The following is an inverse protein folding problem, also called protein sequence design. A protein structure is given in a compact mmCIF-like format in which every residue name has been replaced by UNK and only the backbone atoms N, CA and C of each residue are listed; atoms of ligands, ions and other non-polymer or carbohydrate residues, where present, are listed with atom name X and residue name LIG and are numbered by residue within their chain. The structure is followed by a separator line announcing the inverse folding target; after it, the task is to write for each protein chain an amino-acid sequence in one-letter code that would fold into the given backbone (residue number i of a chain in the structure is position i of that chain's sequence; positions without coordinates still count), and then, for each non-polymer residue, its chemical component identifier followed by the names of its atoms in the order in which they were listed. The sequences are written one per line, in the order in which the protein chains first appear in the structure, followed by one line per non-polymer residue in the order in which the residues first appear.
data_IF_312326544284
#
_entry.id   IF_312326544284
#
_cell.length_a   1.000
_cell.length_b   1.000
_cell.length_c   1.000
_cell.angle_alpha   90.00
_cell.angle_beta   90.00
_cell.angle_gamma   90.00
#
_symmetry.space_group_name_H-M   'P 1'
#
loop_
_entity.id
_entity.type
_entity.pdbx_description
1 polymer ?
#
# COMPACT_ATOMS: atom_id res chain seq x y z
N UNK A 1 16.27 7.33 -26.33
CA UNK A 1 14.96 8.04 -26.79
C UNK A 1 15.05 8.84 -25.59
N UNK A 2 15.48 10.61 -26.54
CA UNK A 2 14.79 11.50 -25.30
C UNK A 2 13.59 11.63 -24.76
N UNK A 3 13.09 11.27 -23.59
CA UNK A 3 11.70 11.50 -23.35
C UNK A 3 11.64 13.35 -24.15
N UNK A 4 10.50 12.87 -24.81
CA UNK A 4 9.93 14.71 -25.29
C UNK A 4 10.04 15.69 -24.04
N UNK A 5 10.37 16.75 -24.32
CA UNK A 5 10.33 17.54 -22.79
C UNK A 5 8.95 18.01 -22.74
N UNK A 6 8.14 17.68 -23.68
CA UNK A 6 6.47 17.89 -22.55
C UNK A 6 6.23 16.73 -21.68
N UNK A 7 6.56 15.81 -22.50
CA UNK A 7 6.07 14.18 -21.09
C UNK A 7 6.70 14.27 -20.16
N UNK A 8 8.10 15.12 -19.84
CA UNK A 8 8.88 15.47 -18.68
C UNK A 8 7.60 16.00 -17.73
N UNK A 9 7.39 17.71 -18.63
CA UNK A 9 6.92 18.66 -17.79
C UNK A 9 5.20 17.96 -17.09
N UNK A 10 4.55 17.37 -18.27
CA UNK A 10 3.39 16.23 -17.96
C UNK A 10 3.52 15.46 -16.41
N UNK A 11 4.48 14.95 -17.00
CA UNK A 11 4.94 13.67 -15.62
C UNK A 11 5.13 14.58 -14.20
N UNK A 12 6.07 15.63 -14.65
CA UNK A 12 6.22 16.46 -12.80
C UNK A 12 4.61 17.41 -12.87
N UNK A 13 4.08 17.28 -13.64
CA UNK A 13 2.15 18.46 -13.66
C UNK A 13 1.96 17.26 -12.24
N UNK A 14 2.01 16.17 -13.11
CA UNK A 14 1.17 14.85 -12.47
C UNK A 14 1.48 14.44 -11.38
N UNK A 15 3.07 14.51 -10.63
CA UNK A 15 3.61 14.03 -9.31
C UNK A 15 2.99 15.26 -8.50
N UNK A 16 3.24 16.91 -9.10
CA UNK A 16 2.40 17.70 -8.12
C UNK A 16 1.22 17.56 -7.84
N UNK A 17 0.14 17.29 -8.63
CA UNK A 17 -1.50 17.86 -8.45
C UNK A 17 -1.18 16.03 -7.87
N UNK A 18 -0.98 15.43 -7.29
CA UNK A 18 -0.78 13.72 -6.20
C UNK A 18 -0.96 12.66 -6.99
N UNK A 19 -0.69 12.48 -8.34
CA UNK A 19 -0.92 10.98 -9.14
C UNK A 19 0.14 10.09 -8.32
N UNK A 20 -0.14 8.48 -8.18
CA UNK A 20 1.13 8.66 -7.69
C UNK A 20 1.88 7.80 -8.17
N UNK A 21 3.56 7.77 -7.27
CA UNK A 21 4.26 8.36 -7.80
C UNK A 21 5.07 6.54 -8.51
N UNK A 22 4.72 6.13 -9.20
CA UNK A 22 4.72 4.86 -9.89
C UNK A 22 6.01 4.58 -10.75
N UNK A 23 7.02 3.58 -11.15
CA UNK A 23 8.43 3.64 -11.51
C UNK A 23 7.93 3.86 -12.93
N UNK A 24 6.92 4.30 -13.86
CA UNK A 24 6.91 4.64 -15.25
C UNK A 24 6.56 6.34 -14.66
N UNK A 25 6.17 6.92 -14.09
CA UNK A 25 6.33 8.46 -14.28
C UNK A 25 7.41 8.91 -13.58
N UNK A 26 7.45 8.25 -12.55
CA UNK A 26 9.25 9.01 -12.34
C UNK A 26 10.70 8.59 -13.21
N UNK A 27 10.68 7.55 -14.10
CA UNK A 27 11.37 7.52 -15.18
C UNK A 27 10.45 8.58 -16.23
N UNK A 28 9.80 8.71 -16.38
CA UNK A 28 8.96 9.85 -17.67
C UNK A 28 9.65 11.25 -16.74
N UNK A 29 9.42 11.34 -15.26
CA UNK A 29 10.17 13.22 -14.66
C UNK A 29 11.63 13.08 -14.68
N UNK A 30 12.20 11.98 -14.47
CA UNK A 30 13.55 12.07 -14.38
C UNK A 30 14.51 11.78 -15.35
N UNK A 31 13.64 11.41 -16.97
CA UNK A 31 13.92 11.27 -18.00
C UNK A 31 15.39 9.75 -17.90
N UNK A 32 15.55 9.17 -16.97
CA UNK A 32 16.01 7.70 -16.49
C UNK A 32 15.34 7.10 -17.73
N UNK A 33 15.94 5.84 -17.33
CA UNK A 33 15.23 3.98 -18.00
C UNK A 33 14.19 3.92 -17.16
N UNK A 34 13.42 2.86 -17.14
CA UNK A 34 12.47 2.57 -15.74
C UNK A 34 13.06 1.56 -15.21
N UNK A 35 13.93 1.03 -15.91
CA UNK A 35 14.91 -0.41 -15.11
C UNK A 35 15.95 0.42 -14.06
N UNK A 36 16.17 1.74 -14.60
CA UNK A 36 17.29 2.42 -13.31
C UNK A 36 16.39 2.73 -12.00
N UNK A 37 15.24 3.38 -12.19
CA UNK A 37 14.37 3.45 -11.54
C UNK A 37 13.92 2.27 -10.56
N UNK A 38 13.31 1.23 -10.97
CA UNK A 38 12.97 0.26 -10.26
C UNK A 38 14.36 -0.71 -9.57
N UNK A 39 15.33 -0.85 -10.33
CA UNK A 39 16.64 -1.33 -9.27
C UNK A 39 16.43 0.11 -8.43
N UNK A 40 17.09 1.15 -8.23
CA UNK A 40 16.99 2.17 -7.08
C UNK A 40 15.68 1.95 -6.12
N UNK A 41 14.49 2.25 -6.74
CA UNK A 41 13.12 1.05 -5.94
C UNK A 41 13.71 0.15 -4.99
N UNK A 42 14.21 -0.93 -5.58
CA UNK A 42 14.28 -2.07 -5.07
C UNK A 42 15.30 -2.31 -3.95
N UNK A 43 16.31 -1.30 -4.53
CA UNK A 43 17.93 -1.21 -3.87
C UNK A 43 18.07 -0.19 -2.44
N UNK A 44 16.76 0.86 -2.36
CA UNK A 44 17.29 1.93 -1.47
C UNK A 44 15.26 1.62 -0.71
N UNK A 45 15.02 0.72 -0.88
CA UNK A 45 13.11 0.25 -0.11
C UNK A 45 12.38 1.46 -0.16
N UNK A 46 12.27 1.99 -1.45
CA UNK A 46 10.94 3.27 -1.88
C UNK A 46 9.77 2.64 -1.90
N UNK A 47 9.02 2.50 -0.49
CA UNK A 47 7.74 2.48 -0.69
C UNK A 47 6.94 3.89 -1.42
N UNK A 48 6.30 3.49 -2.52
CA UNK A 48 5.20 4.73 -2.33
C UNK A 48 4.42 4.73 -1.07
N UNK A 49 4.09 6.22 -0.78
CA UNK A 49 3.15 6.34 0.23
C UNK A 49 1.92 5.43 -0.10
N UNK A 50 1.66 4.61 0.68
CA UNK A 50 0.03 3.56 0.37
C UNK A 50 -0.56 4.75 1.43
N UNK A 51 -0.77 5.82 -0.18
CA UNK A 51 -2.35 6.82 0.31
C UNK A 51 -3.05 5.80 0.80
N UNK A 52 -3.40 6.80 2.31
CA UNK A 52 -4.56 5.79 2.91
C UNK A 52 -5.90 5.48 2.00
N UNK A 53 -6.35 4.69 1.34
CA UNK A 53 -7.17 4.55 0.27
C UNK A 53 -8.51 5.76 0.11
N UNK A 54 -8.70 6.20 1.66
CA UNK A 54 -9.03 7.75 1.82
C UNK A 54 -8.45 8.63 0.58
N UNK A 55 -7.23 8.79 1.14
CA UNK A 55 -6.68 10.12 0.26
C UNK A 55 -6.35 10.40 -0.50
N UNK A 56 -6.34 9.17 -1.59
CA UNK A 56 -6.28 8.44 -3.09
C UNK A 56 -7.97 8.78 -3.61
N UNK A 57 -9.01 8.25 -2.70
CA UNK A 57 -10.35 8.54 -2.76
C UNK A 57 -11.11 10.29 -2.71
N UNK A 58 -10.16 10.85 -1.88
CA UNK A 58 -10.30 12.21 -1.84
C UNK A 58 -10.00 13.04 -3.12
N UNK A 59 -8.49 12.75 -3.45
CA UNK A 59 -8.27 13.56 -4.47
C UNK A 59 -9.08 13.28 -5.84
N UNK A 60 -9.69 12.10 -5.87
CA UNK A 60 -10.23 11.55 -7.09
C UNK A 60 -11.98 12.26 -6.80
N UNK A 61 -12.77 12.43 -5.76
CA UNK A 61 -13.64 13.00 -5.69
C UNK A 61 -12.98 14.01 -6.34
N UNK A 62 -12.35 14.98 -5.67
CA UNK A 62 -11.82 16.80 -5.91
C UNK A 62 -11.81 16.61 -7.59
N UNK A 63 -11.14 15.65 -8.10
CA UNK A 63 -10.83 15.99 -9.39
C UNK A 63 -12.30 15.84 -10.37
N UNK A 64 -13.44 14.87 -9.70
CA UNK A 64 -14.50 14.24 -10.45
C UNK A 64 -15.07 15.55 -10.44
N UNK A 65 -15.51 16.44 -8.91
CA UNK A 65 -15.77 17.49 -8.64
C UNK A 65 -15.51 19.00 -10.04
N UNK A 66 -14.31 18.85 -9.56
CA UNK A 66 -13.16 19.66 -10.12
C UNK A 66 -14.34 19.42 -11.91
N UNK A 67 -14.20 18.14 -12.48
CA UNK A 67 -14.21 18.10 -14.25
C UNK A 67 -15.91 18.48 -14.10
N UNK A 68 -16.69 18.25 -13.04
CA UNK A 68 -18.27 18.73 -13.41
C UNK A 68 -18.42 20.17 -12.99
N UNK A 69 -17.56 20.63 -12.61
CA UNK A 69 -17.63 22.05 -12.43
C UNK A 69 -17.17 22.18 -13.90
N UNK A 70 -16.15 22.27 -14.67
CA UNK A 70 -15.72 22.58 -15.67
C UNK A 70 -16.81 22.15 -17.33
N UNK A 71 -17.21 21.26 -16.70
CA UNK A 71 -18.55 20.36 -17.76
C UNK A 71 -20.00 21.93 -17.31
N UNK A 72 -19.46 22.50 -16.43
CA UNK A 72 -20.72 22.92 -16.16
C UNK A 72 -21.13 24.37 -16.77
N UNK A 73 -19.76 25.08 -16.78
CA UNK A 73 -18.99 26.33 -17.54
C UNK A 73 -19.00 26.03 -19.01
N UNK A 74 -18.85 24.65 -19.55
CA UNK A 74 -18.95 24.52 -20.91
C UNK A 74 -20.38 24.68 -21.44
N UNK A 75 -21.04 24.04 -20.81
CA UNK A 75 -22.56 23.77 -20.84
C UNK A 75 -23.74 24.30 -20.82
N UNK A 76 -23.43 25.67 -20.39
CA UNK A 76 -24.38 26.95 -19.57
C UNK A 76 -25.42 26.01 -18.89
N UNK A 77 -24.74 25.23 -17.82
CA UNK A 77 -25.45 25.03 -16.61
C UNK A 77 -26.52 24.04 -16.80
N UNK A 78 -26.92 23.01 -18.54
CA UNK A 78 -27.65 22.31 -17.82
C UNK A 78 -27.22 20.54 -18.47
N UNK A 79 -27.22 20.25 -16.86
CA UNK A 79 -26.33 19.03 -16.79
C UNK A 79 -27.94 18.20 -17.05
N UNK A 80 -27.66 17.18 -18.73
CA UNK A 80 -28.40 16.08 -18.89
C UNK A 80 -28.65 14.99 -17.29
N UNK A 81 -29.87 14.40 -17.63
CA UNK A 81 -29.96 13.53 -16.67
C UNK A 81 -29.05 12.19 -16.58
N UNK A 82 -28.70 11.42 -18.05
CA UNK A 82 -27.94 10.56 -18.05
C UNK A 82 -26.26 11.23 -17.53
N UNK A 83 -26.08 12.33 -17.21
CA UNK A 83 -24.74 12.78 -17.05
C UNK A 83 -24.90 12.59 -15.82
N UNK A 84 -25.55 12.86 -15.32
CA UNK A 84 -26.26 13.14 -13.76
C UNK A 84 -26.11 11.55 -12.92
N UNK A 85 -26.93 10.29 -14.06
CA UNK A 85 -27.38 9.10 -13.29
C UNK A 85 -25.55 8.39 -13.52
N UNK A 86 -24.95 8.73 -14.66
CA UNK A 86 -23.27 8.86 -14.81
C UNK A 86 -22.64 9.06 -13.60
N UNK A 87 -22.50 9.92 -13.22
CA UNK A 87 -21.83 10.61 -11.91
C UNK A 87 -22.00 9.73 -10.77
N UNK A 88 -23.62 10.05 -10.77
CA UNK A 88 -24.38 9.17 -9.45
C UNK A 88 -23.50 7.73 -9.45
N UNK A 89 -23.53 6.94 -10.46
CA UNK A 89 -22.89 5.44 -10.27
C UNK A 89 -21.97 5.76 -10.46
N UNK A 90 -20.09 6.46 -10.70
CA UNK A 90 -19.17 6.28 -10.73
C UNK A 90 -19.17 6.76 -9.12
N UNK A 91 -19.55 7.48 -8.16
CA UNK A 91 -20.02 8.18 -7.05
C UNK A 91 -19.83 6.66 -6.01
N UNK A 92 -20.61 5.80 -6.21
CA UNK A 92 -21.40 4.45 -5.66
C UNK A 92 -20.56 3.54 -5.44
N UNK A 93 -19.76 3.46 -7.38
CA UNK A 93 -18.65 2.43 -7.06
C UNK A 93 -17.34 2.79 -6.50
N UNK A 94 -16.92 4.13 -6.44
CA UNK A 94 -16.12 4.36 -5.65
C UNK A 94 -16.19 4.32 -3.85
N UNK A 95 -17.88 4.51 -3.36
CA UNK A 95 -17.98 4.29 -2.49
C UNK A 95 -17.48 2.87 -1.74
N UNK A 96 -18.24 2.14 -2.70
CA UNK A 96 -18.16 0.41 -2.96
C UNK A 96 -16.65 0.03 -2.61
N UNK A 97 -15.63 0.43 -3.46
CA UNK A 97 -14.03 0.24 -3.58
C UNK A 97 -13.41 0.98 -2.45
N UNK A 98 -14.21 1.69 -1.82
CA UNK A 98 -13.38 2.20 -0.50
C UNK A 98 -14.02 1.13 0.74
N UNK A 99 -15.32 0.70 0.96
CA UNK A 99 -15.71 -0.45 1.88
C UNK A 99 -15.02 -1.64 1.62
N UNK A 100 -14.82 -1.59 0.26
CA UNK A 100 -13.94 -3.13 0.77
C UNK A 100 -12.70 -2.80 0.91
N UNK A 101 -11.62 -1.69 0.62
CA UNK A 101 -10.43 -1.52 0.91
C UNK A 101 -9.99 -1.40 2.18
N UNK A 102 -11.21 -0.67 2.87
CA UNK A 102 -11.29 -0.20 3.88
C UNK A 102 -11.11 -2.26 5.25
N UNK A 103 -11.93 -2.86 4.87
CA UNK A 103 -12.56 -4.06 5.25
C UNK A 103 -10.83 -4.73 5.01
N UNK A 104 -10.11 -5.38 3.81
CA UNK A 104 -8.76 -5.70 3.32
C UNK A 104 -7.79 -4.92 4.63
N UNK A 105 -7.32 -3.48 4.82
CA UNK A 105 -6.86 -3.49 5.15
C UNK A 105 -6.59 -4.01 7.13
N UNK A 106 -8.12 -3.41 7.24
CA UNK A 106 -8.21 -4.01 9.14
C UNK A 106 -7.81 -5.41 9.09
N UNK A 107 -8.67 -6.14 8.34
CA UNK A 107 -8.02 -7.95 8.23
C UNK A 107 -6.24 -7.80 8.16
N UNK A 108 -5.84 -7.48 7.47
CA UNK A 108 -4.20 -7.44 7.27
C UNK A 108 -3.40 -6.95 8.63
N UNK A 109 -3.92 -5.53 9.01
CA UNK A 109 -3.24 -5.45 10.16
C UNK A 109 -3.67 -6.26 11.53
N UNK A 110 -5.15 -7.11 11.45
CA UNK A 110 -5.05 -7.82 12.35
C UNK A 110 -4.90 -9.01 12.26
N UNK A 111 -4.48 -9.37 11.10
CA UNK A 111 -3.67 -10.80 10.67
C UNK A 111 -1.81 -10.85 11.44
N UNK A 112 -1.06 -9.46 10.89
CA UNK A 112 0.21 -8.91 11.69
C UNK A 112 0.38 -9.04 12.94
N UNK A 113 -0.78 -8.51 14.12
CA UNK A 113 -0.81 -8.33 15.46
C UNK A 113 -0.81 -9.84 15.63
N UNK A 114 -1.65 -10.76 15.45
CA UNK A 114 -2.31 -12.00 15.62
C UNK A 114 -0.39 -12.54 15.36
N UNK A 115 0.14 -12.60 14.20
CA UNK A 115 1.57 -13.28 14.06
C UNK A 115 2.77 -13.29 15.08
N UNK A 116 2.53 -11.65 15.38
CA UNK A 116 3.65 -11.06 16.24
C UNK A 116 3.15 -11.80 17.77
N UNK A 117 1.98 -11.80 18.39
CA UNK A 117 1.52 -12.32 19.27
C UNK A 117 1.90 -13.86 19.07
N UNK A 118 1.39 -14.54 18.05
CA UNK A 118 1.91 -16.17 17.80
C UNK A 118 3.65 -16.36 18.01
N UNK A 119 4.16 -15.51 17.21
CA UNK A 119 5.75 -15.32 17.75
C UNK A 119 5.98 -15.52 18.84
N UNK A 120 5.60 -14.32 19.84
CA UNK A 120 5.99 -14.51 21.25
C UNK A 120 5.29 -15.60 22.18
N UNK A 121 4.50 -16.57 21.73
CA UNK A 121 4.12 -17.53 22.25
C UNK A 121 4.86 -18.47 22.06
N UNK A 122 5.32 -19.04 20.87
CA UNK A 122 6.24 -19.71 20.39
C UNK A 122 7.23 -19.43 20.96
N UNK A 123 7.97 -17.97 20.84
CA UNK A 123 9.13 -18.03 21.64
C UNK A 123 9.19 -18.29 23.15
N UNK A 124 8.28 -18.28 23.43
CA UNK A 124 8.31 -18.63 25.04
C UNK A 124 8.26 -20.59 25.65
N UNK A 125 7.65 -20.77 24.38
CA UNK A 125 7.72 -22.02 24.46
C UNK A 125 9.02 -23.24 24.33
N UNK A 126 9.56 -22.30 22.88
CA UNK A 126 11.10 -22.99 22.64
C UNK A 126 11.98 -22.99 23.67
N UNK A 127 12.07 -21.52 24.47
CA UNK A 127 13.27 -21.43 26.10
C UNK A 127 12.36 -22.78 26.68
N UNK A 128 11.31 -22.42 27.20
CA UNK A 128 10.54 -23.69 28.06
C UNK A 128 11.09 -25.06 27.62
N UNK A 129 10.75 -25.46 26.18
CA UNK A 129 11.86 -26.61 25.92
C UNK A 129 13.22 -26.75 26.04
N UNK A 130 14.45 -25.63 25.77
CA UNK A 130 15.18 -26.01 25.87
C UNK A 130 15.95 -26.02 27.77
N UNK A 131 15.08 -24.97 28.59
CA UNK A 131 15.67 -25.26 29.64
C UNK A 131 14.99 -26.70 30.47
N UNK A 132 14.05 -27.42 29.81
CA UNK A 132 13.99 -28.82 30.35
C UNK A 132 14.88 -29.95 29.79
N UNK A 133 15.08 -29.51 28.39
CA UNK A 133 16.10 -30.15 28.00
C UNK A 133 17.32 -30.08 28.32
N UNK A 134 18.14 -29.23 28.84
CA UNK A 134 19.28 -28.74 29.68
C UNK A 134 18.53 -29.40 31.06
N UNK A 135 17.48 -29.41 31.71
CA UNK A 135 17.66 -30.26 33.29
C UNK A 135 17.40 -31.50 32.92
N UNK A 136 16.75 -32.07 32.09
CA UNK A 136 16.42 -33.85 31.89
C UNK A 136 18.22 -33.94 31.58
N UNK A 137 18.86 -33.45 30.51
CA UNK A 137 20.16 -33.84 30.35
C UNK A 137 21.38 -33.61 31.47
N UNK A 138 20.96 -33.10 32.60
CA UNK A 138 21.51 -32.98 33.83
C UNK A 138 21.26 -34.03 34.90
N UNK A 139 20.34 -34.30 34.62
CA UNK A 139 20.26 -35.32 35.76
C UNK A 139 20.21 -36.31 35.12
N UNK A 140 20.25 -36.85 33.69
CA UNK A 140 21.05 -38.29 32.76
C UNK A 140 22.51 -38.25 33.40
N UNK A 141 23.03 -37.08 33.19
CA UNK A 141 24.49 -36.95 33.57
C UNK A 141 24.65 -37.16 34.95
N UNK A 142 24.19 -36.98 35.70
CA UNK A 142 24.17 -37.11 37.35
C UNK A 142 24.14 -38.95 37.43
N UNK A 143 23.06 -39.27 36.85
CA UNK A 143 22.89 -40.63 37.72
C UNK A 143 23.68 -41.51 36.56
N UNK A 144 24.66 -41.02 35.60
CA UNK A 144 25.35 -41.76 35.62
C UNK A 144 26.68 -41.76 35.81
N UNK A 145 26.84 -41.22 36.42
CA UNK A 145 28.07 -40.63 37.32
C UNK A 145 27.87 -41.65 38.43
N UNK A 146 26.83 -42.31 39.13
CA UNK A 146 26.50 -42.84 40.64
C UNK A 146 26.40 -44.40 40.04
N UNK A 147 26.39 -44.94 39.00
CA UNK A 147 26.42 -46.26 37.95
C UNK A 147 27.99 -47.44 38.75
N UNK A 148 27.70 -47.96 39.61
CA UNK A 148 29.02 -48.92 40.01
C UNK A 148 29.93 -49.67 38.79
#
# INVERSE_FOLDING_TARGET
MVANANERWRALRALHEGAPADAVLLAAASGCARSTIQRRIEREGWSAPIGDGDELLERLADTLVAQVEALRVETQGAFDKSQIELAASIIRTVEKIRDLTRSAGSQKVSHIKRDEEMADVLARIDRRIIELAREYARVLGENECDGP
#
